data_IF_224918415606
#
_entry.id   IF_224918415606
#
_cell.length_a   1.000
_cell.length_b   1.000
_cell.length_c   1.000
_cell.angle_alpha   90.00
_cell.angle_beta   90.00
_cell.angle_gamma   90.00
#
_symmetry.space_group_name_H-M   'P 1'
#
loop_
_entity.id
_entity.type
_entity.pdbx_description
1 polymer ?
#
# COMPACT_ATOMS: atom_id res chain seq x y z
N UNK A 1 -12.90 19.21 2.90
CA UNK A 1 -14.04 18.14 3.28
C UNK A 1 -13.79 17.37 3.78
N UNK A 2 -13.75 16.92 4.80
CA UNK A 2 -13.62 15.69 5.68
C UNK A 2 -14.00 14.41 5.21
N UNK A 3 -13.91 13.31 4.56
CA UNK A 3 -14.96 12.53 4.27
C UNK A 3 -15.06 11.14 5.39
N UNK A 4 -14.64 11.51 6.73
CA UNK A 4 -14.73 10.84 7.49
C UNK A 4 -15.99 11.21 8.68
N UNK A 5 -16.44 12.82 8.33
CA UNK A 5 -17.17 13.26 8.87
C UNK A 5 -18.82 13.22 9.15
N UNK A 6 -18.88 12.42 7.56
CA UNK A 6 -20.39 11.95 7.56
C UNK A 6 -20.30 10.22 7.24
N UNK A 7 -19.66 9.54 7.58
CA UNK A 7 -19.35 8.08 7.52
C UNK A 7 -19.55 7.15 8.68
N UNK A 8 -20.73 6.55 8.51
CA UNK A 8 -21.04 5.49 9.64
C UNK A 8 -20.24 4.41 9.70
N UNK A 9 -19.76 3.66 8.94
CA UNK A 9 -19.53 2.04 8.75
C UNK A 9 -18.52 2.44 7.73
N UNK A 10 -17.10 2.39 8.65
CA UNK A 10 -15.69 2.21 7.61
C UNK A 10 -15.18 1.37 7.61
N UNK A 11 -13.93 0.64 6.51
CA UNK A 11 -13.15 -0.53 6.76
C UNK A 11 -11.70 0.28 5.93
N UNK A 12 -10.99 -0.53 6.99
CA UNK A 12 -9.39 -0.04 6.82
C UNK A 12 -8.88 -1.37 6.01
N UNK A 13 -8.74 -1.08 4.67
CA UNK A 13 -8.05 -2.64 4.28
C UNK A 13 -6.20 -2.58 4.71
N UNK A 14 -5.86 -3.87 4.91
CA UNK A 14 -4.82 -3.96 4.99
C UNK A 14 -3.98 -3.09 5.47
N UNK A 15 -4.55 -3.21 7.11
CA UNK A 15 -4.23 -1.95 8.42
C UNK A 15 -3.01 -2.06 9.07
N UNK A 16 -2.34 -2.55 8.39
CA UNK A 16 -0.67 -3.27 8.80
C UNK A 16 -0.72 -3.36 10.24
N UNK A 17 -0.21 -2.96 11.34
CA UNK A 17 -0.11 -2.66 12.58
C UNK A 17 -1.29 -1.67 13.43
N UNK A 18 -2.12 -1.39 12.40
CA UNK A 18 -3.20 -0.53 12.62
C UNK A 18 -2.65 1.43 13.25
N UNK A 19 -1.13 1.09 13.45
CA UNK A 19 -0.55 2.73 13.78
C UNK A 19 -1.22 4.12 13.04
N UNK A 20 -1.46 3.87 11.65
CA UNK A 20 -2.21 4.85 10.77
C UNK A 20 -3.51 5.13 11.00
N UNK A 21 -4.39 3.98 11.18
CA UNK A 21 -5.98 3.75 11.68
C UNK A 21 -6.00 4.54 12.64
N UNK A 22 -5.18 4.16 13.60
CA UNK A 22 -5.63 5.05 15.19
C UNK A 22 -4.88 6.10 15.26
N UNK A 23 -3.97 6.44 14.10
CA UNK A 23 -4.23 8.42 13.98
C UNK A 23 -4.81 9.35 13.27
N UNK A 24 -5.86 8.81 13.13
CA UNK A 24 -7.06 9.11 12.43
C UNK A 24 -7.87 9.77 13.53
N UNK A 25 -7.92 9.74 14.30
CA UNK A 25 -8.99 10.01 15.57
C UNK A 25 -9.83 11.18 15.05
N UNK A 26 -10.72 11.73 15.25
CA UNK A 26 -12.24 10.49 15.27
C UNK A 26 -12.34 9.84 14.40
N UNK A 27 -12.69 8.56 14.71
CA UNK A 27 -12.99 7.64 13.50
C UNK A 27 -14.57 7.34 13.57
N UNK A 28 -15.13 7.00 12.71
CA UNK A 28 -16.47 6.93 12.53
C UNK A 28 -17.03 5.37 13.71
N UNK A 29 -17.80 5.57 14.17
CA UNK A 29 -19.09 4.87 15.33
C UNK A 29 -18.30 3.12 15.02
N UNK A 30 -19.21 2.78 13.72
CA UNK A 30 -18.72 0.93 13.01
C UNK A 30 -17.43 1.29 12.28
N UNK A 31 -16.45 1.37 12.60
CA UNK A 31 -15.00 1.18 12.10
C UNK A 31 -14.57 -0.49 12.25
N UNK A 32 -14.12 -0.63 11.16
CA UNK A 32 -13.82 -2.01 10.76
C UNK A 32 -12.20 -2.30 9.92
N UNK A 33 -10.87 -2.99 10.19
CA UNK A 33 -9.59 -3.59 9.94
C UNK A 33 -9.85 -4.65 9.22
N UNK A 34 -9.09 -5.12 8.01
CA UNK A 34 -8.53 -6.19 7.57
C UNK A 34 -7.18 -5.91 7.56
N UNK A 35 -7.20 -7.04 7.64
CA UNK A 35 -5.04 -7.48 7.68
C UNK A 35 -4.87 -9.10 6.94
N UNK A 36 -3.88 -9.03 5.92
CA UNK A 36 -3.66 -10.23 5.41
C UNK A 36 -2.70 -11.28 5.72
N UNK A 37 -1.35 -10.14 6.32
CA UNK A 37 -0.59 -10.77 6.35
C UNK A 37 -0.14 -10.73 8.35
N UNK A 38 -0.36 -12.99 8.25
CA UNK A 38 -0.39 -13.48 9.51
C UNK A 38 0.23 -12.46 10.53
N UNK A 39 1.65 -12.32 10.28
CA UNK A 39 2.07 -11.54 11.60
C UNK A 39 1.68 -9.95 11.72
N UNK A 40 1.40 -9.37 11.02
CA UNK A 40 0.56 -8.25 11.63
C UNK A 40 -0.93 -8.66 12.15
N UNK A 41 -1.78 -9.26 11.74
CA UNK A 41 -2.93 -9.69 12.88
C UNK A 41 -2.66 -9.62 14.11
N UNK A 42 -1.99 -10.03 14.79
CA UNK A 42 -1.78 -9.98 16.29
C UNK A 42 -1.90 -8.45 16.92
N UNK A 43 -0.82 -7.89 15.96
CA UNK A 43 -0.17 -6.41 16.40
C UNK A 43 -1.53 -5.66 16.44
N UNK A 44 -1.81 -5.65 15.09
CA UNK A 44 -3.37 -4.59 14.83
C UNK A 44 -4.12 -4.80 15.59
N UNK A 45 -4.40 -6.48 16.18
CA UNK A 45 -5.22 -6.45 17.07
C UNK A 45 -5.24 -5.99 18.49
N UNK A 46 -3.96 -5.91 18.88
CA UNK A 46 -3.64 -5.36 20.37
C UNK A 46 -3.97 -4.01 20.50
N UNK A 47 -3.36 -3.17 18.87
CA UNK A 47 -3.56 -1.69 18.86
C UNK A 47 -4.74 -1.12 18.99
N UNK A 48 -5.93 -1.74 17.86
CA UNK A 48 -6.49 -1.33 17.80
C UNK A 48 -8.03 -1.50 18.98
N UNK A 49 -7.30 -2.88 19.74
CA UNK A 49 -7.96 -3.04 20.82
C UNK A 49 -9.00 -1.59 21.93
N UNK A 50 -8.00 -0.72 22.20
CA UNK A 50 -8.80 -0.19 23.24
C UNK A 50 -9.74 0.71 22.03
N UNK A 51 -9.84 0.61 20.94
CA UNK A 51 -10.46 1.79 20.38
C UNK A 51 -11.78 1.35 20.07
N UNK A 52 -11.80 -0.08 20.04
CA UNK A 52 -13.07 -1.35 20.47
C UNK A 52 -12.81 -1.45 19.07
N UNK A 53 -11.91 -1.38 17.80
CA UNK A 53 -11.81 -1.59 16.37
C UNK A 53 -11.82 -3.40 16.38
N UNK A 54 -12.19 -4.26 15.84
CA UNK A 54 -12.35 -5.69 15.16
C UNK A 54 -11.91 -5.58 13.84
N UNK A 55 -10.18 -6.62 14.42
CA UNK A 55 -9.52 -6.76 13.16
C UNK A 55 -9.34 -8.34 12.52
N UNK A 56 -10.14 -8.01 11.57
CA UNK A 56 -10.47 -9.51 10.62
C UNK A 56 -9.10 -9.68 9.53
N UNK A 57 -8.91 -11.14 9.60
CA UNK A 57 -7.81 -11.72 9.40
C UNK A 57 -8.17 -12.07 7.46
N UNK A 58 -7.54 -12.07 6.83
CA UNK A 58 -8.57 -11.81 5.64
C UNK A 58 -7.50 -12.46 4.24
N UNK A 59 -7.82 -13.68 3.50
CA UNK A 59 -6.56 -14.10 2.55
C UNK A 59 -7.30 -13.16 0.90
N UNK A 60 -6.10 -12.43 0.19
CA UNK A 60 -6.87 -11.77 -0.88
C UNK A 60 -7.18 -12.55 -1.87
N UNK A 61 -6.98 -13.91 -1.98
CA UNK A 61 -7.64 -14.45 -2.90
C UNK A 61 -9.24 -15.21 -2.93
N UNK A 62 -9.46 -14.55 -1.57
CA UNK A 62 -10.86 -15.01 -0.94
C UNK A 62 -12.33 -13.81 -1.23
N UNK A 63 -12.99 -13.93 -1.50
CA UNK A 63 -14.19 -13.16 -0.71
C UNK A 63 -14.20 -12.30 0.49
N UNK A 64 -14.04 -11.23 0.46
CA UNK A 64 -14.19 -10.97 1.70
C UNK A 64 -15.11 -11.23 3.24
N UNK A 65 -15.19 -11.39 4.11
CA UNK A 65 -16.80 -11.53 5.22
C UNK A 65 -17.12 -10.46 5.29
N UNK A 66 -17.71 -9.87 4.78
CA UNK A 66 -18.67 -8.78 4.38
C UNK A 66 -19.57 -8.83 3.35
N UNK A 67 -21.08 -8.34 3.81
CA UNK A 67 -22.42 -8.29 3.39
C UNK A 67 -21.88 -7.47 2.25
N UNK A 68 -22.58 -7.54 0.77
CA UNK A 68 -22.77 -6.25 0.08
C UNK A 68 -23.19 -5.05 0.29
N UNK A 69 -22.64 -3.82 0.22
CA UNK A 69 -23.09 -2.84 0.08
C UNK A 69 -23.11 -2.88 1.59
N UNK A 70 -21.94 -2.62 2.48
CA UNK A 70 -22.05 -3.32 4.29
C UNK A 70 -21.59 -1.37 4.52
N UNK A 71 -20.47 -0.78 3.65
CA UNK A 71 -19.37 0.15 3.97
C UNK A 71 -19.72 1.29 3.47
N UNK A 72 -19.96 2.63 4.20
CA UNK A 72 -20.17 4.25 3.42
C UNK A 72 -18.76 4.15 2.86
N UNK A 73 -17.53 3.50 3.74
CA UNK A 73 -16.28 4.18 3.32
C UNK A 73 -15.58 2.91 3.74
N UNK A 74 -14.90 3.10 2.52
CA UNK A 74 -13.49 1.89 2.40
C UNK A 74 -12.04 2.64 2.10
N UNK A 75 -10.99 2.59 3.51
CA UNK A 75 -9.76 3.00 2.91
C UNK A 75 -9.32 1.68 2.71
N UNK A 76 -7.73 2.16 1.76
CA UNK A 76 -6.69 1.13 1.72
C UNK A 76 -5.35 1.75 1.16
N UNK A 77 -4.43 1.28 2.04
CA UNK A 77 -3.21 1.93 1.70
C UNK A 77 -1.95 0.74 1.92
N UNK A 78 -1.49 0.96 0.79
CA UNK A 78 -0.23 0.28 0.28
C UNK A 78 -0.73 -1.28 0.49
N UNK A 79 -1.96 -1.63 0.08
CA UNK A 79 -2.41 -3.25 0.51
C UNK A 79 -2.76 -3.28 -1.12
N UNK A 80 -3.36 -4.72 -1.51
CA UNK A 80 -3.74 -5.63 -2.62
C UNK A 80 -5.03 -5.10 -2.65
N UNK A 81 -5.93 -4.80 -3.43
CA UNK A 81 -7.35 -4.41 -3.35
C UNK A 81 -7.81 -5.43 -4.80
N UNK A 82 -8.79 -6.35 -4.98
CA UNK A 82 -9.86 -6.67 -5.77
C UNK A 82 -10.98 -5.55 -6.73
N UNK A 83 -10.64 -4.57 -7.06
CA UNK A 83 -12.04 -3.30 -7.68
C UNK A 83 -13.10 -4.12 -7.44
N UNK A 84 -13.77 -5.22 -7.73
CA UNK A 84 -15.13 -5.59 -8.34
C UNK A 84 -15.40 -6.12 -6.77
N UNK A 85 -14.62 -6.84 -5.59
CA UNK A 85 -14.74 -6.71 -4.60
C UNK A 85 -14.95 -5.81 -3.31
N UNK A 86 -14.04 -4.34 -3.68
CA UNK A 86 -14.74 -3.73 -3.07
C UNK A 86 -15.51 -2.63 -3.25
N UNK A 87 -16.26 -2.82 -4.68
CA UNK A 87 -17.67 -2.19 -5.36
C UNK A 87 -18.72 -3.21 -4.95
N UNK A 88 -18.85 -4.30 -4.37
CA UNK A 88 -19.09 -5.30 -3.79
C UNK A 88 -19.65 -4.57 -2.36
N UNK A 89 -19.03 -4.65 -1.61
CA UNK A 89 -19.08 -4.39 0.01
C UNK A 89 -19.12 -2.43 0.15
N UNK A 90 -18.66 -1.81 -0.76
CA UNK A 90 -19.26 -0.82 -1.08
C UNK A 90 -20.81 -0.26 -1.16
N UNK A 91 -21.69 0.74 -0.47
CA UNK A 91 -23.24 1.05 -0.09
C UNK A 91 -22.74 1.69 -1.75
N UNK A 92 -24.21 2.08 -2.72
CA UNK A 92 -24.82 3.07 -3.09
C UNK A 92 -24.02 4.55 -2.75
N UNK A 93 -23.17 5.16 -3.82
CA UNK A 93 -22.74 6.42 -3.15
C UNK A 93 -21.52 6.75 -2.33
N UNK A 94 -21.49 5.41 -1.79
CA UNK A 94 -19.89 5.21 -0.62
C UNK A 94 -18.79 5.55 -1.40
N UNK A 95 -17.69 5.88 -0.72
CA UNK A 95 -16.08 6.64 -1.12
C UNK A 95 -15.35 5.78 -1.07
N UNK A 96 -14.57 4.63 -2.16
CA UNK A 96 -13.25 4.52 -1.76
C UNK A 96 -12.01 5.00 -2.00
N UNK A 97 -11.14 4.89 -1.32
CA UNK A 97 -10.11 6.21 -0.98
C UNK A 97 -8.86 5.10 -0.79
N UNK A 98 -7.38 5.04 -1.65
CA UNK A 98 -7.02 4.01 -2.07
C UNK A 98 -5.57 4.83 -2.23
N UNK A 99 -4.51 5.04 -1.78
CA UNK A 99 -2.87 5.25 -1.77
C UNK A 99 -1.92 3.81 -2.02
N UNK A 100 -1.50 3.83 -3.28
CA UNK A 100 -0.31 3.57 -3.94
C UNK A 100 0.88 3.44 -3.61
N UNK A 101 1.80 2.17 -3.79
CA UNK A 101 3.03 2.31 -4.43
C UNK A 101 2.84 2.27 -5.95
N UNK A 102 3.48 2.99 -6.62
CA UNK A 102 3.89 2.42 -8.02
C UNK A 102 4.67 2.10 -8.59
N UNK A 103 4.50 1.19 -9.93
CA UNK A 103 5.78 0.62 -10.70
C UNK A 103 7.48 0.96 -10.38
N UNK A 104 7.41 2.80 -10.70
CA UNK A 104 8.55 3.19 -10.37
C UNK A 104 9.05 3.79 -9.24
N UNK A 105 8.72 3.30 -8.26
CA UNK A 105 9.02 2.68 -7.23
C UNK A 105 10.70 2.37 -6.84
N UNK A 106 11.47 3.01 -6.52
CA UNK A 106 12.72 2.33 -6.46
C UNK A 106 13.09 1.82 -7.41
N UNK A 107 13.21 2.53 -8.86
CA UNK A 107 13.36 1.52 -10.09
C UNK A 107 14.96 1.69 -10.10
N UNK A 108 15.53 2.95 -9.90
CA UNK A 108 17.24 3.06 -9.53
C UNK A 108 18.03 1.62 -9.08
N UNK A 109 17.08 0.45 -8.19
CA UNK A 109 17.65 -0.18 -7.32
C UNK A 109 17.57 -1.49 -8.20
N UNK A 110 16.20 -1.61 -9.17
CA UNK A 110 16.36 -2.33 -10.54
C UNK A 110 17.56 -1.98 -11.55
N UNK A 111 17.57 -0.94 -11.78
CA UNK A 111 18.80 -0.21 -13.21
C UNK A 111 20.16 -0.50 -12.24
N UNK A 112 20.33 -0.48 -11.34
CA UNK A 112 21.97 -0.80 -10.44
C UNK A 112 22.17 -2.17 -10.87
N UNK A 113 21.12 -3.13 -10.36
CA UNK A 113 21.14 -4.33 -10.14
C UNK A 113 21.00 -5.02 -11.16
N UNK A 114 20.86 -4.02 -12.55
CA UNK A 114 20.61 -5.19 -13.47
C UNK A 114 19.45 -6.37 -14.25
N UNK A 115 17.83 -6.05 -12.71
CA UNK A 115 17.03 -6.56 -12.58
C UNK A 115 15.78 -6.06 -13.45
N UNK A 116 14.82 -6.30 -13.67
CA UNK A 116 13.80 -6.00 -14.39
C UNK A 116 12.93 -5.78 -13.46
N UNK A 117 11.91 -4.90 -13.36
CA UNK A 117 10.50 -4.97 -12.45
C UNK A 117 9.88 -5.92 -13.16
N UNK A 118 8.95 -6.57 -11.63
CA UNK A 118 8.28 -7.68 -11.98
C UNK A 118 7.16 -7.47 -11.71
N UNK A 119 6.26 -8.05 -12.42
CA UNK A 119 4.87 -7.51 -12.49
C UNK A 119 4.16 -7.01 -13.86
N UNK A 120 2.87 -6.22 -14.40
CA UNK A 120 2.19 -5.77 -14.76
C UNK A 120 2.35 -3.94 -14.20
N UNK A 121 2.20 -3.52 -15.72
CA UNK A 121 2.56 -1.68 -14.95
C UNK A 121 1.40 -1.44 -14.05
N UNK A 122 2.02 -1.16 -12.83
CA UNK A 122 1.13 -0.30 -11.70
C UNK A 122 1.20 0.82 -11.74
N UNK A 123 -0.06 1.60 -11.90
CA UNK A 123 0.20 3.36 -11.96
C UNK A 123 -1.27 4.17 -11.55
N UNK A 124 -1.23 5.13 -11.80
CA UNK A 124 -2.53 5.82 -11.42
C UNK A 124 -3.42 5.77 -12.70
N UNK A 125 -2.79 5.49 -13.69
CA UNK A 125 -3.98 5.68 -15.35
C UNK A 125 -4.66 3.91 -14.83
N UNK A 126 -3.79 2.88 -14.82
CA UNK A 126 -4.12 1.70 -14.29
C UNK A 126 -4.97 0.97 -13.78
N UNK A 127 -4.48 1.58 -12.50
CA UNK A 127 -5.11 1.76 -11.23
C UNK A 127 -7.00 2.15 -11.33
N UNK A 128 -6.97 3.47 -12.11
CA UNK A 128 -7.92 4.10 -12.08
C UNK A 128 -8.90 3.85 -13.24
N UNK A 129 -8.17 2.92 -14.04
CA UNK A 129 -9.12 2.45 -15.51
C UNK A 129 -9.55 0.97 -14.60
N UNK A 130 -9.00 0.33 -13.84
CA UNK A 130 -9.30 -1.32 -13.37
C UNK A 130 -10.66 -0.68 -12.18
N UNK A 131 -10.47 0.96 -11.75
CA UNK A 131 -11.80 1.09 -10.78
C UNK A 131 -13.11 1.38 -11.80
N UNK A 132 -12.84 1.91 -13.01
CA UNK A 132 -13.65 2.40 -13.72
C UNK A 132 -14.37 0.88 -14.87
N UNK A 133 -13.33 0.12 -15.12
CA UNK A 133 -14.39 -1.54 -15.64
C UNK A 133 -14.96 -1.85 -14.28
N UNK A 134 -14.98 -1.28 -13.23
CA UNK A 134 -15.33 -2.03 -12.50
C UNK A 134 -16.74 -0.73 -11.61
N UNK A 135 -17.51 -0.07 -12.97
CA UNK A 135 -18.65 1.02 -12.60
C UNK A 135 -18.09 2.03 -11.36
N UNK A 136 -16.59 2.35 -10.61
CA UNK A 136 -16.41 2.98 -10.06
C UNK A 136 -16.44 4.88 -10.91
N UNK A 137 -16.95 5.70 -9.95
CA UNK A 137 -16.22 7.25 -10.57
C UNK A 137 -15.15 7.32 -10.14
N UNK A 138 -13.88 7.93 -11.10
CA UNK A 138 -12.95 8.71 -10.17
C UNK A 138 -13.64 9.89 -9.95
N UNK A 139 -13.11 10.36 -8.93
CA UNK A 139 -13.51 11.54 -8.11
C UNK A 139 -12.12 12.14 -8.34
N UNK A 140 -11.18 11.98 -8.09
CA UNK A 140 -10.04 12.53 -7.63
C UNK A 140 -8.77 11.43 -7.88
N UNK A 141 -8.07 11.61 -8.75
CA UNK A 141 -6.72 11.01 -8.98
C UNK A 141 -5.54 11.86 -9.14
N UNK A 142 -4.30 11.68 -8.08
CA UNK A 142 -3.05 12.39 -7.78
C UNK A 142 -1.94 11.42 -7.75
N UNK A 143 -1.17 11.92 -8.66
CA UNK A 143 0.08 10.95 -8.72
C UNK A 143 1.37 11.90 -8.36
N UNK A 144 2.71 11.16 -7.40
CA UNK A 144 3.57 11.91 -6.89
C UNK A 144 4.83 11.48 -6.97
N UNK A 145 5.86 12.07 -7.43
CA UNK A 145 7.31 11.08 -7.50
C UNK A 145 7.82 12.49 -6.63
N UNK A 146 8.49 11.74 -5.42
CA UNK A 146 9.47 12.45 -4.53
C UNK A 146 10.80 11.09 -4.27
N UNK A 147 11.73 11.46 -3.38
CA UNK A 147 12.97 10.80 -3.52
C UNK A 147 12.72 9.89 -2.22
N UNK A 148 13.58 8.93 -2.06
CA UNK A 148 13.86 7.69 -1.20
C UNK A 148 15.68 8.29 -0.90
N UNK A 149 16.18 8.65 0.16
CA UNK A 149 17.93 8.17 0.31
C UNK A 149 18.30 7.66 0.83
N UNK A 150 19.21 7.13 0.64
CA UNK A 150 20.08 5.76 1.09
C UNK A 150 21.54 6.75 1.46
N UNK A 151 21.61 6.46 2.83
CA UNK A 151 23.16 7.36 3.59
C UNK A 151 24.39 6.06 3.05
N UNK A 152 23.64 4.83 3.54
CA UNK A 152 24.36 3.77 3.30
C UNK A 152 24.28 2.12 2.59
N UNK A 153 25.50 1.54 2.64
CA UNK A 153 24.87 0.29 2.04
C UNK A 153 24.03 -0.56 2.98
N UNK A 154 24.02 -0.62 4.31
CA UNK A 154 23.35 -1.48 5.27
C UNK A 154 21.68 -0.95 4.85
N UNK A 155 21.43 0.36 4.99
CA UNK A 155 20.30 0.87 4.72
C UNK A 155 19.30 0.02 2.81
N UNK A 156 20.08 0.22 1.87
CA UNK A 156 19.36 -0.66 0.96
C UNK A 156 19.65 -2.06 0.88
N UNK A 157 20.43 -2.55 1.55
CA UNK A 157 20.24 -4.83 2.22
C UNK A 157 19.09 -4.37 2.86
N UNK A 158 18.85 -3.74 4.24
CA UNK A 158 18.08 -3.78 4.80
C UNK A 158 16.38 -3.81 4.23
N UNK A 159 16.14 -2.60 3.01
CA UNK A 159 15.48 -2.48 2.29
C UNK A 159 14.96 -3.33 0.97
N UNK A 160 15.89 -3.64 0.37
CA UNK A 160 16.11 -5.08 -0.24
C UNK A 160 15.50 -6.84 0.47
N UNK A 161 16.05 -6.59 1.95
CA UNK A 161 15.17 -7.64 2.77
C UNK A 161 13.92 -7.68 3.07
N UNK A 162 13.57 -6.41 3.35
CA UNK A 162 11.87 -6.01 3.93
C UNK A 162 11.37 -6.14 2.43
N UNK A 163 11.88 -5.39 1.72
CA UNK A 163 10.47 -5.20 0.02
C UNK A 163 11.00 -6.24 -0.86
N UNK A 164 11.16 -7.42 -0.33
CA UNK A 164 11.87 -8.83 -1.55
C UNK A 164 11.52 -8.79 -2.67
N UNK A 165 10.10 -8.23 -3.21
CA UNK A 165 9.46 -8.16 -4.43
C UNK A 165 10.49 -7.35 -5.09
N UNK A 166 11.25 -6.03 -4.82
CA UNK A 166 12.17 -5.32 -5.26
C UNK A 166 12.71 -6.02 -6.20
N UNK A 167 13.33 -7.32 -5.66
CA UNK A 167 14.31 -7.89 -6.52
C UNK A 167 14.19 -9.48 -5.90
N UNK A 168 13.80 -9.76 -6.70
CA UNK A 168 13.24 -11.09 -6.03
C UNK A 168 14.39 -11.94 -6.28
N UNK A 169 14.26 -12.68 -5.29
CA UNK A 169 15.66 -14.17 -5.17
C UNK A 169 17.10 -13.16 -4.40
N UNK A 170 17.28 -12.13 -4.13
CA UNK A 170 17.97 -11.01 -3.68
C UNK A 170 19.01 -11.97 -2.60
N UNK A 171 20.35 -11.87 -2.82
CA UNK A 171 21.01 -12.60 -2.08
C UNK A 171 22.27 -11.87 -2.10
N UNK A 172 23.46 -11.80 -1.20
CA UNK A 172 24.69 -11.15 -0.91
C UNK A 172 25.84 -11.45 -2.02
N UNK A 173 25.58 -12.97 -2.01
CA UNK A 173 26.57 -13.62 -2.93
C UNK A 173 26.42 -13.45 -4.71
N UNK A 174 24.98 -13.63 -5.36
CA UNK A 174 24.89 -13.60 -6.25
C UNK A 174 25.26 -11.67 -6.81
N UNK A 175 25.06 -10.63 -6.05
CA UNK A 175 24.96 -9.52 -6.14
C UNK A 175 26.64 -8.41 -5.59
N UNK A 176 27.76 -9.52 -5.03
CA UNK A 176 28.76 -8.84 -4.19
C UNK A 176 29.28 -7.57 -5.02
N UNK A 177 29.72 -7.66 -6.28
CA UNK A 177 30.15 -7.19 -7.14
C UNK A 177 29.39 -5.53 -7.15
N UNK A 178 28.21 -5.85 -7.40
CA UNK A 178 26.88 -4.85 -7.19
C UNK A 178 26.80 -4.09 -5.99
N UNK A 179 27.12 -4.79 -4.91
CA UNK A 179 26.47 -4.44 -3.67
C UNK A 179 28.06 -3.32 -2.79
N UNK A 180 29.07 -3.91 -3.56
CA UNK A 180 30.44 -3.07 -3.13
C UNK A 180 30.80 -1.82 -4.17
N UNK A 181 30.50 -1.98 -5.43
CA UNK A 181 29.79 -0.71 -6.16
C UNK A 181 29.04 0.12 -5.61
N UNK A 182 27.81 -0.10 -5.14
CA UNK A 182 27.22 0.86 -4.44
C UNK A 182 27.59 1.45 -3.43
N UNK A 183 28.16 0.53 -2.69
CA UNK A 183 28.79 1.11 -1.47
C UNK A 183 29.74 2.14 -1.59
N UNK A 184 30.55 1.81 -2.55
CA UNK A 184 31.65 2.79 -3.33
C UNK A 184 31.09 4.11 -3.46
N UNK A 185 29.94 3.98 -4.71
CA UNK A 185 29.01 5.30 -4.99
C UNK A 185 28.64 6.01 -3.76
N UNK A 186 27.91 5.44 -2.84
CA UNK A 186 27.44 5.92 -1.90
C UNK A 186 28.61 7.14 -0.76
N UNK A 187 29.51 6.12 -1.05
CA UNK A 187 30.78 6.76 0.14
C UNK A 187 31.50 7.68 -0.79
N UNK A 188 31.38 7.86 -2.30
CA UNK A 188 32.12 8.84 -2.69
C UNK A 188 31.04 10.21 -3.45
N UNK A 189 29.82 10.03 -3.28
CA UNK A 189 28.70 10.88 -3.39
C UNK A 189 28.00 11.46 -2.32
N UNK A 190 28.32 10.89 -1.04
CA UNK A 190 27.42 10.94 0.09
C UNK A 190 26.02 10.07 0.22
N UNK A 191 24.95 9.79 -0.38
CA UNK A 191 24.06 9.40 -0.95
C UNK A 191 23.71 8.49 -2.34
N UNK A 192 22.44 8.03 -2.36
CA UNK A 192 21.86 7.17 -3.60
C UNK A 192 20.41 7.60 -3.32
N UNK A 193 19.86 8.07 -3.93
CA UNK A 193 18.79 8.90 -4.48
C UNK A 193 17.82 7.16 -5.34
N UNK A 194 17.03 7.09 -4.69
CA UNK A 194 15.59 6.40 -5.47
C UNK A 194 14.25 7.11 -5.69
N UNK A 195 13.46 6.82 -6.43
CA UNK A 195 12.19 7.32 -6.67
C UNK A 195 10.99 6.85 -5.83
N UNK A 196 10.67 7.65 -5.16
CA UNK A 196 9.39 6.92 -4.51
C UNK A 196 8.38 7.63 -5.26
N UNK A 197 7.82 6.08 -5.73
CA UNK A 197 6.17 6.74 -6.27
C UNK A 197 5.16 6.16 -5.61
N UNK A 198 4.14 7.20 -5.67
CA UNK A 198 2.70 7.57 -4.86
C UNK A 198 2.28 7.73 -5.51
N UNK A 199 0.90 6.94 -5.64
CA UNK A 199 -0.82 7.37 -5.95
C UNK A 199 -1.80 7.15 -5.11
N UNK A 200 -2.81 8.41 -5.60
CA UNK A 200 -3.79 8.31 -4.51
C UNK A 200 -4.95 8.75 -5.99
N UNK A 201 -5.95 7.28 -5.26
CA UNK A 201 -7.43 7.71 -6.07
C UNK A 201 -8.36 7.73 -4.85
N UNK A 202 -9.49 8.75 -5.52
CA UNK A 202 -10.79 8.64 -4.48
C UNK A 202 -11.65 8.18 -5.78
N UNK A 203 -12.44 7.17 -5.59
CA UNK A 203 -13.33 6.67 -6.21
C UNK A 203 -14.81 6.90 -5.58
N UNK A 204 -16.01 6.70 -6.16
CA UNK A 204 -17.24 7.01 -5.75
C UNK A 204 -17.92 5.59 -6.12
N UNK A 205 -18.85 4.49 -5.86
CA UNK A 205 -19.97 3.76 -6.56
C UNK A 205 -20.96 4.72 -6.40
#
# INVERSE_FOLDING_TARGET
MSYLGHTEYALDMGTGGGEFLSSLFPLPQHTYATESYMSNVPVAKRNLSSLGIPVIAVNHSEKLPFESEFFDMIMNRHDYYQPSEVYRILQPKGYFITQQVGDQNAIELNQWFQEKTHGNPWNLDEASSDLVKCHFTVINAKEMFTNTRFFDIGAVLFFLKVISWQIPDFNIQKYDSKIIGLHNKIGTEGFFDCSCHRFLIIAKK
#
